data_IF_330435176326
#
_entry.id   IF_330435176326
#
_cell.length_a   1.000
_cell.length_b   1.000
_cell.length_c   1.000
_cell.angle_alpha   90.00
_cell.angle_beta   90.00
_cell.angle_gamma   90.00
#
_symmetry.space_group_name_H-M   'P 1'
#
loop_
_entity.id
_entity.type
_entity.pdbx_description
1 polymer ?
#
# COMPACT_ATOMS: atom_id res chain seq x y z
N UNK A 1 6.48 10.21 -15.88
CA UNK A 1 5.30 9.49 -14.57
C UNK A 1 5.33 10.32 -13.51
N UNK A 2 3.96 10.62 -12.95
CA UNK A 2 3.54 12.12 -11.67
C UNK A 2 3.37 10.90 -10.77
N UNK A 3 2.97 11.02 -9.83
CA UNK A 3 2.65 10.83 -8.36
C UNK A 3 1.01 11.05 -8.68
N UNK A 4 0.44 9.51 -8.18
CA UNK A 4 -1.20 10.03 -8.51
C UNK A 4 -1.45 10.48 -6.99
N UNK A 5 -0.48 10.59 -5.75
CA UNK A 5 -1.03 11.46 -4.67
C UNK A 5 -0.64 13.07 -4.77
N UNK A 6 0.58 13.34 -5.28
CA UNK A 6 0.23 15.27 -5.47
C UNK A 6 0.94 15.29 -6.59
N UNK A 7 0.72 14.28 -7.63
CA UNK A 7 1.31 14.84 -9.28
C UNK A 7 3.04 15.60 -9.51
N UNK A 8 3.65 15.24 -8.27
CA UNK A 8 4.71 15.79 -8.59
C UNK A 8 5.48 14.85 -9.50
N UNK A 9 6.89 14.88 -9.71
CA UNK A 9 8.07 14.43 -10.29
C UNK A 9 8.79 13.34 -9.55
N UNK A 10 8.86 13.90 -7.84
CA UNK A 10 9.56 13.39 -7.09
C UNK A 10 9.27 11.21 -6.89
N UNK A 11 9.50 10.94 -7.98
CA UNK A 11 8.95 9.80 -7.75
C UNK A 11 10.30 8.60 -7.99
N UNK A 12 10.70 7.37 -7.17
CA UNK A 12 11.70 7.07 -7.54
C UNK A 12 10.99 4.98 -8.30
N UNK A 13 11.76 4.83 -8.64
CA UNK A 13 11.41 3.11 -8.80
C UNK A 13 12.23 2.16 -7.80
N UNK A 14 11.27 1.49 -7.18
CA UNK A 14 11.94 0.92 -6.56
C UNK A 14 11.71 -0.67 -7.25
N UNK A 15 10.61 -1.52 -7.61
CA UNK A 15 10.78 -2.88 -8.00
C UNK A 15 9.87 -2.77 -9.54
N UNK A 16 9.59 -3.71 -9.89
CA UNK A 16 8.61 -4.30 -11.01
C UNK A 16 7.48 -3.69 -10.82
N UNK A 17 7.30 -2.68 -11.77
CA UNK A 17 6.13 -2.00 -11.77
C UNK A 17 5.36 -1.21 -10.17
N UNK A 18 6.84 -0.83 -9.42
CA UNK A 18 6.54 -0.43 -8.21
C UNK A 18 7.17 0.99 -8.11
N UNK A 19 6.70 2.01 -7.58
CA UNK A 19 7.11 3.38 -7.23
C UNK A 19 6.94 4.04 -6.18
N UNK A 20 7.99 4.64 -5.63
CA UNK A 20 7.94 5.45 -4.45
C UNK A 20 7.92 7.01 -4.58
N UNK A 21 7.10 7.57 -3.99
CA UNK A 21 7.41 9.02 -4.34
C UNK A 21 7.60 9.60 -2.89
N UNK A 22 8.98 10.42 -2.64
CA UNK A 22 9.34 11.33 -1.93
C UNK A 22 8.79 12.23 -1.00
N UNK A 23 8.41 12.69 -2.07
CA UNK A 23 7.33 13.79 -1.30
C UNK A 23 6.02 13.69 -0.40
N UNK A 24 5.16 12.30 -0.72
CA UNK A 24 4.45 12.03 -0.16
C UNK A 24 4.32 10.72 0.82
N UNK A 25 5.82 10.74 0.75
CA UNK A 25 5.96 8.75 1.34
C UNK A 25 5.05 8.06 1.29
N UNK A 26 5.02 7.63 -0.14
CA UNK A 26 4.05 6.57 -0.74
C UNK A 26 4.05 5.56 -1.70
N UNK A 27 4.27 4.58 -1.46
CA UNK A 27 4.55 3.52 -2.67
C UNK A 27 3.16 2.78 -3.31
N UNK A 28 3.34 2.96 -4.90
CA UNK A 28 2.56 2.92 -5.31
C UNK A 28 2.80 1.36 -6.54
N UNK A 29 1.97 0.91 -7.10
CA UNK A 29 2.55 -0.15 -8.36
C UNK A 29 1.52 0.25 -9.11
N UNK A 30 1.78 -0.29 -10.75
CA UNK A 30 1.01 0.34 -11.76
C UNK A 30 1.11 -0.91 -12.47
N UNK A 31 0.26 -2.17 -12.11
CA UNK A 31 -0.27 -2.86 -13.22
C UNK A 31 -1.03 -3.02 -14.34
N UNK A 32 -0.60 -3.67 -15.19
CA UNK A 32 -1.67 -3.19 -17.13
C UNK A 32 -3.35 -3.20 -16.76
N UNK A 33 -3.72 -3.14 -15.63
CA UNK A 33 -5.30 -2.73 -15.26
C UNK A 33 -5.80 -1.73 -13.53
N UNK A 34 -4.47 -1.98 -12.72
CA UNK A 34 -4.47 -2.05 -11.71
C UNK A 34 -3.61 -1.07 -11.00
N UNK A 35 -3.90 0.17 -10.30
CA UNK A 35 -3.33 1.09 -9.57
C UNK A 35 -3.63 0.53 -7.89
N UNK A 36 -2.45 0.45 -7.39
CA UNK A 36 -2.00 0.02 -5.90
C UNK A 36 -1.77 0.95 -5.10
N UNK A 37 -1.77 1.83 -4.39
CA UNK A 37 -1.40 2.53 -3.52
C UNK A 37 -0.85 2.23 -1.78
N UNK A 38 0.04 2.32 -1.63
CA UNK A 38 0.24 2.78 0.16
C UNK A 38 0.60 3.39 0.43
N UNK A 39 0.26 3.72 1.50
CA UNK A 39 0.32 4.95 2.92
C UNK A 39 1.59 3.93 3.47
N UNK A 40 2.43 5.21 4.30
CA UNK A 40 3.05 4.69 4.93
C UNK A 40 2.69 5.71 6.71
N UNK A 41 2.07 4.76 7.41
CA UNK A 41 1.72 5.46 8.48
C UNK A 41 2.91 5.91 9.26
N UNK A 42 2.23 6.93 10.58
CA UNK A 42 3.13 7.68 11.13
C UNK A 42 4.15 6.67 11.94
N UNK A 43 3.98 5.77 12.19
CA UNK A 43 4.42 4.37 12.72
C UNK A 43 5.49 4.03 11.63
N UNK A 44 5.33 3.88 10.68
CA UNK A 44 6.22 3.19 9.50
C UNK A 44 5.31 1.86 8.90
N UNK A 45 3.75 1.94 9.54
CA UNK A 45 3.45 0.43 9.02
C UNK A 45 3.02 1.13 7.44
N UNK A 46 2.68 0.29 6.43
CA UNK A 46 2.42 0.39 4.89
C UNK A 46 0.76 -0.21 5.26
N UNK A 47 -0.32 0.85 4.84
CA UNK A 47 -1.48 0.99 4.89
C UNK A 47 -1.77 1.03 3.32
N UNK A 48 -2.90 -0.14 2.56
CA UNK A 48 -2.98 0.19 1.42
C UNK A 48 -4.68 0.64 1.35
N UNK A 49 -4.22 1.74 0.34
CA UNK A 49 -5.60 2.73 0.30
C UNK A 49 -6.20 1.11 -0.74
N UNK A 50 -7.28 1.04 0.39
CA UNK A 50 -8.56 0.09 0.02
C UNK A 50 -9.20 0.43 -0.86
N UNK A 51 -9.25 -0.18 -2.21
CA UNK A 51 -10.16 0.46 -3.43
C UNK A 51 -11.53 -0.51 -2.97
N UNK A 52 -12.72 0.34 -2.67
CA UNK A 52 -14.11 -0.53 -2.30
C UNK A 52 -14.17 -1.48 -3.88
N UNK A 53 -13.83 -1.50 -4.77
CA UNK A 53 -13.97 -2.10 -6.27
C UNK A 53 -13.51 -3.65 -5.84
N UNK A 54 -12.13 -4.23 -4.52
CA UNK A 54 -11.68 -5.53 -4.79
C UNK A 54 -12.02 -6.50 -3.11
N UNK A 55 -13.36 -5.91 -3.29
CA UNK A 55 -14.31 -7.04 -1.91
C UNK A 55 -13.88 -8.67 -2.48
N UNK A 56 -13.78 -9.03 -3.57
CA UNK A 56 -12.93 -10.52 -3.80
C UNK A 56 -11.93 -10.56 -4.37
N UNK A 57 -11.28 -11.42 -3.67
CA UNK A 57 -9.95 -11.65 -3.15
C UNK A 57 -8.49 -11.02 -2.85
N UNK A 58 -8.55 -11.15 -1.60
CA UNK A 58 -7.17 -10.89 -1.04
C UNK A 58 -7.60 -11.06 0.62
N UNK A 59 -7.78 -12.48 1.08
CA UNK A 59 -6.83 -13.01 2.07
C UNK A 59 -5.61 -12.90 2.46
N UNK A 60 -4.79 -11.99 2.44
CA UNK A 60 -3.65 -11.72 3.34
C UNK A 60 -3.68 -10.46 4.25
N UNK A 61 -3.72 -10.56 5.22
CA UNK A 61 -3.47 -8.86 5.90
C UNK A 61 -4.07 -9.10 7.25
N UNK A 62 -3.93 -10.16 8.33
CA UNK A 62 -4.58 -10.02 9.46
C UNK A 62 -2.90 -10.22 10.62
N UNK A 63 -2.05 -9.39 10.42
CA UNK A 63 -1.37 -9.42 11.78
C UNK A 63 -1.68 -7.87 12.86
N UNK A 64 -3.41 -8.06 13.22
CA UNK A 64 -3.82 -7.16 13.99
C UNK A 64 -4.19 -7.97 15.23
N UNK A 65 -3.43 -8.32 16.31
CA UNK A 65 -3.43 -9.33 17.58
C UNK A 65 -4.91 -9.80 17.72
N UNK A 66 -4.94 -11.13 17.80
CA UNK A 66 -6.08 -11.77 18.57
C UNK A 66 -5.46 -12.73 19.62
N UNK A 67 -4.88 -11.84 20.69
CA UNK A 67 -4.81 -12.58 22.25
C UNK A 67 -5.08 -14.08 21.90
N UNK A 68 -3.90 -14.66 22.30
CA UNK A 68 -4.05 -15.70 23.40
C UNK A 68 -5.76 -16.30 24.00
N UNK A 69 -6.01 -16.83 22.87
CA UNK A 69 -7.58 -17.69 23.92
C UNK A 69 -6.59 -18.75 24.54
N UNK A 70 -6.76 -19.01 26.09
CA UNK A 70 -6.51 -20.09 26.73
C UNK A 70 -7.43 -20.95 26.60
N UNK A 71 -7.08 -22.03 27.29
CA UNK A 71 -7.81 -23.37 27.38
C UNK A 71 -7.00 -24.38 26.95
N UNK A 72 -5.85 -25.18 27.23
CA UNK A 72 -6.10 -26.34 28.32
C UNK A 72 -4.32 -25.55 28.97
#
# INVERSE_FOLDING_TARGET
MNCPVCSGRAIGKVGVEQFYCWDCCVEFTTQTDKVVIYDLAEDGSLVAWDDPALEDITLQGSEAELSCIAIE
#
